data_IF_296114993697
#
_entry.id   IF_296114993697
#
_cell.length_a   1.000
_cell.length_b   1.000
_cell.length_c   1.000
_cell.angle_alpha   90.00
_cell.angle_beta   90.00
_cell.angle_gamma   90.00
#
_symmetry.space_group_name_H-M   'P 1'
#
loop_
_entity.id
_entity.type
_entity.pdbx_description
1 polymer ?
#
# COMPACT_ATOMS: atom_id res chain seq x y z
N UNK A 1 -11.34 10.87 -0.02
CA UNK A 1 -10.22 9.64 -0.01
C UNK A 1 -9.55 10.35 0.81
N UNK A 2 -8.49 9.72 1.64
CA UNK A 2 -8.03 9.55 2.74
C UNK A 2 -6.45 10.50 2.64
N UNK A 3 -5.92 11.58 3.71
CA UNK A 3 -4.84 11.56 3.37
C UNK A 3 -3.92 10.83 3.76
N UNK A 4 -2.96 11.35 3.56
CA UNK A 4 -1.39 10.78 3.60
C UNK A 4 -1.24 10.84 5.49
N UNK A 5 -1.14 11.80 6.16
CA UNK A 5 -1.58 11.79 7.23
C UNK A 5 -1.98 10.62 8.41
N UNK A 6 -3.38 10.69 8.10
CA UNK A 6 -4.47 9.87 8.58
C UNK A 6 -4.21 8.71 8.59
N UNK A 7 -3.52 8.18 7.44
CA UNK A 7 -2.34 6.62 7.19
C UNK A 7 -1.61 6.35 8.21
N UNK A 8 -0.28 7.49 8.13
CA UNK A 8 0.86 7.73 9.14
C UNK A 8 0.02 7.64 10.57
N UNK A 9 -1.10 7.91 10.92
CA UNK A 9 -1.83 7.93 12.18
C UNK A 9 -2.12 6.70 12.62
N UNK A 10 -2.68 6.19 11.56
CA UNK A 10 -3.19 4.63 11.82
C UNK A 10 -2.45 3.77 12.38
N UNK A 11 -0.70 4.37 11.48
CA UNK A 11 0.15 2.92 11.27
C UNK A 11 0.68 3.03 13.20
N UNK A 12 1.32 4.15 13.27
CA UNK A 12 1.84 5.01 14.66
C UNK A 12 1.11 4.39 15.63
N UNK A 13 -0.55 4.08 15.24
CA UNK A 13 -1.42 3.80 16.65
C UNK A 13 -1.26 2.37 16.61
N UNK A 14 -0.75 1.63 15.59
CA UNK A 14 -0.96 0.26 15.65
C UNK A 14 0.34 -0.50 16.37
N UNK A 15 1.37 0.78 16.85
CA UNK A 15 2.64 0.42 17.22
C UNK A 15 3.54 -0.16 16.65
N UNK A 16 3.74 0.40 15.19
CA UNK A 16 4.87 -0.10 14.29
C UNK A 16 5.81 0.44 14.57
N UNK A 17 7.55 -0.35 15.45
CA UNK A 17 8.26 0.38 15.58
C UNK A 17 9.57 0.72 14.85
N UNK A 18 8.63 1.42 13.61
CA UNK A 18 9.08 1.88 12.65
C UNK A 18 8.78 3.28 12.44
N UNK A 19 10.13 4.04 12.28
CA UNK A 19 10.17 5.56 12.55
C UNK A 19 9.15 6.25 11.58
N UNK A 20 8.14 7.03 12.55
CA UNK A 20 7.38 8.02 11.41
C UNK A 20 7.43 8.52 10.41
N UNK A 21 8.82 9.03 9.77
CA UNK A 21 9.32 9.58 8.85
C UNK A 21 9.59 8.08 7.55
N UNK A 22 9.24 6.81 7.95
CA UNK A 22 9.17 5.98 7.12
C UNK A 22 7.92 5.83 6.63
N UNK A 23 7.49 5.36 7.91
CA UNK A 23 5.68 5.32 7.49
C UNK A 23 5.12 6.40 6.79
N UNK A 24 5.77 7.74 6.96
CA UNK A 24 5.51 8.78 5.94
C UNK A 24 5.28 8.26 4.17
N UNK A 25 6.70 7.84 4.03
CA UNK A 25 6.91 7.36 2.51
C UNK A 25 6.10 6.39 2.46
N UNK A 26 5.61 5.41 3.55
CA UNK A 26 5.07 4.05 2.71
C UNK A 26 3.64 4.61 2.54
N UNK A 27 3.16 5.32 3.47
CA UNK A 27 2.07 6.66 2.98
C UNK A 27 1.55 7.08 1.69
N UNK A 28 2.96 7.75 1.42
CA UNK A 28 2.69 8.46 0.62
C UNK A 28 2.80 7.94 -0.88
N UNK A 29 3.40 6.67 -1.07
CA UNK A 29 4.05 5.58 -2.07
C UNK A 29 2.48 4.78 -2.12
N UNK A 30 1.79 4.33 -0.86
CA UNK A 30 0.44 3.95 -1.38
C UNK A 30 -0.89 4.73 -1.94
N UNK A 31 -0.87 6.24 -1.36
CA UNK A 31 -1.67 6.82 -1.51
C UNK A 31 -1.53 7.42 -2.95
N UNK A 32 -0.08 7.79 -3.58
CA UNK A 32 -0.11 7.73 -4.75
C UNK A 32 -0.01 6.60 -5.73
N UNK A 33 0.09 5.56 -5.88
CA UNK A 33 -0.21 4.67 -6.21
C UNK A 33 -1.27 4.34 -6.38
N UNK A 34 -2.10 3.99 -5.11
CA UNK A 34 -3.51 3.67 -5.48
C UNK A 34 -4.59 4.56 -4.16
N UNK A 35 -5.22 5.22 -4.08
CA UNK A 35 -6.16 6.07 -3.24
C UNK A 35 -6.36 5.43 -2.17
N UNK A 36 -6.08 5.71 -1.06
CA UNK A 36 -6.56 4.82 0.47
C UNK A 36 -8.22 5.73 0.82
N UNK A 37 -9.40 4.81 1.02
CA UNK A 37 -10.50 5.01 1.17
C UNK A 37 -11.48 3.97 2.15
N UNK A 38 -12.52 3.96 2.00
CA UNK A 38 -13.39 2.77 3.03
C UNK A 38 -12.79 1.49 2.59
N UNK A 39 -12.80 0.67 3.72
CA UNK A 39 -12.21 -1.08 3.39
C UNK A 39 -13.26 -1.38 2.75
N UNK A 40 -12.64 -1.97 1.85
CA UNK A 40 -13.03 -3.16 1.06
C UNK A 40 -12.16 -4.27 0.94
N UNK A 41 -12.56 -5.37 1.43
CA UNK A 41 -12.25 -6.97 0.59
C UNK A 41 -11.01 -6.47 -0.51
N UNK A 42 -9.77 -6.74 -0.38
CA UNK A 42 -9.20 -6.91 -1.51
C UNK A 42 -9.09 -8.32 -1.70
N UNK A 43 -8.77 -8.62 -3.74
CA UNK A 43 -8.63 -9.90 -4.13
C UNK A 43 -6.93 -10.10 -3.89
N UNK A 44 -6.82 -10.98 -3.77
CA UNK A 44 -4.66 -11.56 -3.96
C UNK A 44 -3.82 -10.44 -4.96
N UNK A 45 -4.24 -10.02 -6.15
CA UNK A 45 -3.85 -9.62 -6.94
C UNK A 45 -4.16 -7.86 -6.78
N UNK A 46 -5.32 -7.55 -5.84
CA UNK A 46 -5.20 -6.32 -4.90
C UNK A 46 -4.21 -6.05 -3.95
N UNK A 47 -4.35 -6.98 -3.28
CA UNK A 47 -3.42 -7.21 -1.79
C UNK A 47 -1.35 -6.89 -2.50
N UNK A 48 -1.20 -8.00 -3.44
CA UNK A 48 -0.06 -7.86 -3.89
C UNK A 48 0.56 -6.36 -4.71
N UNK A 49 -0.25 -5.63 -5.16
CA UNK A 49 -0.11 -4.49 -5.34
C UNK A 49 0.00 -2.98 -4.49
N UNK A 50 -0.80 -2.97 -3.56
CA UNK A 50 -0.35 -2.82 -2.35
C UNK A 50 0.35 -2.75 -1.93
N UNK A 51 1.00 -4.15 -1.39
CA UNK A 51 1.96 -4.61 -0.78
C UNK A 51 3.43 -3.90 -1.73
N UNK A 52 3.08 -4.06 -2.97
CA UNK A 52 4.20 -3.32 -4.18
C UNK A 52 4.52 -2.44 -3.97
N UNK A 53 3.36 -1.47 -4.07
CA UNK A 53 3.66 -0.17 -3.71
C UNK A 53 4.32 0.45 -2.31
N UNK A 54 4.01 -0.12 -1.39
CA UNK A 54 5.18 -0.39 0.27
C UNK A 54 6.43 -0.40 -0.35
N UNK A 55 6.62 -1.72 -0.79
CA UNK A 55 7.98 -2.38 -1.12
C UNK A 55 8.70 -1.54 -1.80
N UNK A 56 8.32 -0.73 -2.95
CA UNK A 56 8.66 0.14 -3.99
C UNK A 56 9.54 1.41 -3.08
N UNK A 57 9.24 1.59 -1.90
CA UNK A 57 9.87 2.70 -1.04
C UNK A 57 11.18 2.01 -0.66
N UNK A 58 11.14 0.81 -0.17
CA UNK A 58 13.06 0.42 0.01
C UNK A 58 13.49 0.05 -1.21
N UNK A 59 12.79 -0.73 -2.65
CA UNK A 59 13.46 -1.06 -3.85
C UNK A 59 12.38 -0.23 -4.37
N UNK A 60 13.10 0.94 -5.28
CA UNK A 60 11.76 1.39 -6.41
C UNK A 60 11.95 0.46 -7.65
N UNK A 61 12.57 -0.09 -8.02
CA UNK A 61 12.54 -0.99 -9.41
C UNK A 61 12.44 -2.46 -8.95
N UNK A 62 11.46 -2.44 -7.37
CA UNK A 62 10.89 -3.97 -7.35
C UNK A 62 9.57 -4.48 -8.88
N UNK A 63 9.44 -5.71 -8.83
CA UNK A 63 8.15 -5.74 -9.20
C UNK A 63 7.32 -6.77 -8.50
N UNK A 64 6.63 -7.54 -9.11
CA UNK A 64 5.59 -8.15 -8.81
C UNK A 64 5.96 -9.87 -8.79
N UNK A 65 7.25 -9.71 -9.23
CA UNK A 65 8.12 -11.26 -9.25
C UNK A 65 8.85 -11.20 -8.61
N UNK A 66 9.59 -9.59 -8.66
CA UNK A 66 10.74 -9.73 -6.96
C UNK A 66 9.47 -9.89 -5.48
N UNK A 67 8.31 -9.47 -5.37
CA UNK A 67 7.69 -9.42 -4.15
C UNK A 67 7.62 -11.09 -3.95
N UNK A 68 7.01 -12.05 -5.24
CA UNK A 68 6.80 -13.07 -4.57
C UNK A 68 8.68 -13.94 -4.40
N UNK A 69 9.32 -13.48 -4.53
CA UNK A 69 10.32 -13.76 -3.96
C UNK A 69 11.11 -13.43 -3.13
N UNK A 70 10.18 -12.86 -2.38
CA UNK A 70 10.39 -12.05 -0.57
C UNK A 70 10.17 -12.88 -0.13
N UNK A 71 11.15 -12.90 1.37
CA UNK A 71 11.23 -13.51 1.85
C UNK A 71 9.81 -13.32 3.13
N UNK A 72 9.37 -14.40 4.01
CA UNK A 72 7.88 -14.28 4.11
C UNK A 72 8.07 -13.59 5.42
N UNK A 73 8.56 -13.49 6.03
CA UNK A 73 8.82 -12.77 7.14
C UNK A 73 8.72 -10.90 6.73
N UNK A 74 9.30 -10.83 5.79
CA UNK A 74 9.57 -9.27 5.13
C UNK A 74 7.73 -8.86 4.60
N UNK A 75 7.30 -10.10 3.95
CA UNK A 75 6.13 -10.01 3.24
C UNK A 75 5.17 -9.47 4.62
N UNK A 76 4.97 -10.42 5.54
CA UNK A 76 3.56 -10.33 6.90
C UNK A 76 3.99 -8.84 7.11
N UNK A 77 5.06 -8.42 7.42
CA UNK A 77 5.00 -6.92 7.85
C UNK A 77 4.65 -5.90 6.80
N UNK A 78 4.44 -6.22 5.28
CA UNK A 78 3.35 -5.41 4.40
C UNK A 78 1.77 -5.68 4.81
N UNK A 79 1.56 -7.17 4.86
CA UNK A 79 0.44 -7.65 5.16
C UNK A 79 0.05 -7.30 6.72
N UNK A 80 0.42 -7.12 7.66
CA UNK A 80 -0.05 -6.11 8.77
C UNK A 80 -0.28 -4.72 8.70
N UNK A 81 0.68 -4.17 7.68
CA UNK A 81 0.58 -2.61 7.60
C UNK A 81 -1.21 -2.29 6.89
N UNK A 82 -1.19 -3.34 6.34
CA UNK A 82 -2.49 -3.44 5.30
C UNK A 82 -3.49 -3.72 5.95
N UNK A 83 -3.74 -4.63 7.24
CA UNK A 83 -4.57 -4.96 7.88
C UNK A 83 -4.72 -4.13 8.67
N UNK A 84 -4.00 -3.26 9.51
CA UNK A 84 -4.41 -2.29 10.46
C UNK A 84 -4.82 -1.51 9.80
N UNK A 85 -4.56 -0.71 8.15
CA UNK A 85 -5.46 0.00 8.10
C UNK A 85 -7.06 -0.70 7.90
N UNK A 86 -7.17 -2.14 7.49
CA UNK A 86 -8.20 -2.75 7.15
C UNK A 86 -8.98 -2.85 8.80
N UNK A 87 -8.66 -2.67 9.73
CA UNK A 87 -9.28 -2.59 11.16
C UNK A 87 -10.11 -1.36 11.91
N UNK A 88 -9.06 -0.03 10.64
CA UNK A 88 -9.43 1.20 10.94
C UNK A 88 -10.78 1.65 10.27
N UNK A 89 -11.21 0.16 9.38
CA UNK A 89 -12.63 0.85 8.46
C UNK A 89 -11.51 1.17 6.98
N UNK A 90 -10.16 1.42 6.89
CA UNK A 90 -9.56 2.03 5.66
C UNK A 90 -8.90 1.14 4.59
N UNK A 91 -8.59 0.97 3.40
CA UNK A 91 -8.39 0.27 2.54
C UNK A 91 -7.21 0.67 1.04
N UNK A 92 -6.74 -0.03 0.74
CA UNK A 92 -6.33 0.67 -0.66
C UNK A 92 -7.38 0.24 -1.69
N UNK A 93 -7.82 1.68 -2.25
CA UNK A 93 -8.74 1.46 -3.19
C UNK A 93 -8.13 0.83 -4.82
N UNK A 94 -9.11 0.70 -5.25
CA UNK A 94 -8.86 0.05 -7.15
C UNK A 94 -8.33 1.42 -7.86
N UNK A 95 -7.32 1.63 -8.19
CA UNK A 95 -7.07 2.27 -8.82
C UNK A 95 -7.92 3.07 -9.96
N UNK A 96 -8.26 4.15 -9.86
CA UNK A 96 -9.01 5.20 -10.68
C UNK A 96 -8.46 5.70 -11.84
N UNK A 97 -6.89 5.04 -12.50
CA UNK A 97 -6.18 6.10 -13.55
C UNK A 97 -7.25 5.27 -14.70
N UNK A 98 -7.68 5.57 -15.15
CA UNK A 98 -8.31 5.19 -16.73
C UNK A 98 -6.75 5.35 -17.50
N UNK A 99 -6.59 3.79 -17.77
CA UNK A 99 -6.02 3.23 -18.46
C UNK A 99 -6.22 4.05 -19.96
N UNK A 100 -4.72 5.13 -20.25
CA UNK A 100 -5.18 5.95 -21.36
C UNK A 100 -5.17 4.84 -22.50
N UNK A 101 -6.47 4.46 -22.81
CA UNK A 101 -6.44 3.51 -24.10
C UNK A 101 -5.55 3.98 -25.30
N UNK A 102 -4.72 3.96 -25.71
CA UNK A 102 -4.29 4.60 -26.74
C UNK A 102 -5.00 4.66 -27.75
N UNK A 103 -5.20 5.94 -28.26
CA UNK A 103 -6.32 5.89 -29.62
C UNK A 103 -4.96 5.53 -30.84
N UNK A 104 -5.38 4.54 -31.32
CA UNK A 104 -5.28 4.23 -32.63
C UNK A 104 -5.84 5.12 -33.19
N UNK A 105 -5.08 6.41 -33.93
CA UNK A 105 -5.42 6.99 -34.64
C UNK A 105 -3.98 7.05 -35.45
#
# INVERSE_FOLDING_TARGET
>A
MVDVNEVVHVWSRAGHGTPDDRLGRYAQALTADRPVGPYRALDDAQEDQAILALYRVDRPQATIADLHQMPPLALSSYHQMLHDLAREGLGPMRDSRPFPIGGLR
#
